data_IF_628755022780
#
_entry.id   IF_628755022780
#
_cell.length_a   1.000
_cell.length_b   1.000
_cell.length_c   1.000
_cell.angle_alpha   90.00
_cell.angle_beta   90.00
_cell.angle_gamma   90.00
#
_symmetry.space_group_name_H-M   'P 1'
#
loop_
_entity.id
_entity.type
_entity.pdbx_description
1 polymer ?
#
# COMPACT_ATOMS: atom_id res chain seq x y z
N UNK A 1 16.44 29.58 5.85
CA UNK A 1 16.08 29.91 6.77
C UNK A 1 14.76 29.10 7.08
N UNK A 2 14.09 28.77 7.81
CA UNK A 2 12.98 27.34 7.99
C UNK A 2 11.61 29.43 8.26
N UNK A 3 10.69 28.85 7.54
CA UNK A 3 10.02 30.13 6.98
C UNK A 3 8.40 29.37 8.12
N UNK A 4 7.66 30.03 8.66
CA UNK A 4 5.80 29.72 9.20
C UNK A 4 5.18 29.03 8.32
N UNK A 5 5.23 29.34 7.08
CA UNK A 5 4.51 28.31 6.20
C UNK A 5 5.23 26.80 5.70
N UNK A 6 6.30 26.57 6.31
CA UNK A 6 7.45 25.39 6.01
C UNK A 6 6.06 24.54 7.62
N UNK A 7 6.35 25.02 8.32
CA UNK A 7 6.10 24.54 9.91
C UNK A 7 4.89 24.18 9.95
N UNK A 8 3.72 25.29 9.28
CA UNK A 8 2.66 25.04 9.10
C UNK A 8 1.77 23.75 8.34
N UNK A 9 2.89 23.55 7.02
CA UNK A 9 2.62 22.55 6.02
C UNK A 9 2.87 21.46 6.70
N UNK A 10 4.18 21.11 7.49
CA UNK A 10 4.27 20.22 7.86
C UNK A 10 3.80 19.59 8.82
N UNK A 11 3.67 20.26 9.77
CA UNK A 11 2.61 20.15 11.05
C UNK A 11 1.14 19.81 10.98
N UNK A 12 0.28 20.98 10.10
CA UNK A 12 -1.18 20.47 9.50
C UNK A 12 -0.57 18.99 8.53
N UNK A 13 0.27 18.67 7.88
CA UNK A 13 -0.28 17.27 7.38
C UNK A 13 0.38 16.02 8.29
N UNK A 14 0.86 15.94 9.51
CA UNK A 14 1.12 15.33 10.72
C UNK A 14 -0.18 15.19 11.58
N UNK A 15 -0.64 16.66 11.64
CA UNK A 15 -2.31 17.04 12.94
C UNK A 15 -2.99 17.78 11.94
N UNK A 16 -4.26 17.44 11.13
CA UNK A 16 -4.73 18.17 10.49
C UNK A 16 -5.49 19.16 11.05
N UNK A 17 -6.05 18.77 12.64
CA UNK A 17 -6.82 19.51 13.47
C UNK A 17 -5.95 20.26 14.47
N UNK A 18 -4.39 20.88 13.97
CA UNK A 18 -4.07 21.14 15.12
C UNK A 18 -4.54 22.72 14.86
N UNK A 19 -4.84 23.44 16.31
CA UNK A 19 -5.11 24.97 16.69
C UNK A 19 -3.39 25.63 15.51
N UNK A 20 -3.70 26.81 15.38
CA UNK A 20 -2.83 27.61 14.90
C UNK A 20 -1.98 28.27 15.61
N UNK A 21 -2.51 28.31 17.22
CA UNK A 21 -1.71 28.75 18.06
C UNK A 21 -0.40 28.04 18.54
N UNK A 22 -0.86 26.69 18.22
CA UNK A 22 -0.05 25.31 18.94
C UNK A 22 1.29 25.45 17.51
N UNK A 23 0.62 25.65 16.56
CA UNK A 23 1.49 25.91 15.40
C UNK A 23 2.73 26.85 15.20
N UNK A 24 2.22 28.34 15.31
CA UNK A 24 3.03 29.06 15.81
C UNK A 24 3.87 29.52 16.74
N UNK A 25 3.56 28.74 17.93
CA UNK A 25 4.39 28.43 19.49
C UNK A 25 5.59 27.42 18.44
N UNK A 26 5.45 26.09 17.83
CA UNK A 26 6.31 25.53 17.35
C UNK A 26 7.01 26.26 16.47
N UNK A 27 6.95 27.28 15.38
CA UNK A 27 7.38 28.06 14.86
C UNK A 27 8.51 28.93 15.50
N UNK A 28 8.22 29.73 16.68
CA UNK A 28 8.68 31.04 17.20
C UNK A 28 10.02 29.94 18.10
N UNK A 29 9.67 29.01 18.67
CA UNK A 29 10.64 27.91 19.14
C UNK A 29 11.54 27.36 18.08
N UNK A 30 11.32 26.98 16.77
CA UNK A 30 12.51 26.15 15.25
C UNK A 30 13.15 27.75 15.53
N UNK A 31 12.33 29.15 15.86
CA UNK A 31 12.93 30.10 14.95
C UNK A 31 13.80 30.68 16.09
N UNK A 32 13.94 30.88 17.42
CA UNK A 32 14.87 31.17 18.26
C UNK A 32 15.79 29.88 18.37
N UNK A 33 15.62 28.61 18.26
CA UNK A 33 16.67 28.06 18.37
C UNK A 33 17.83 27.49 16.53
N UNK A 34 16.96 28.19 15.59
CA UNK A 34 17.85 28.42 14.30
C UNK A 34 18.47 29.68 15.13
N UNK A 35 18.13 30.72 15.13
CA UNK A 35 18.85 32.13 15.56
C UNK A 35 20.29 31.99 16.72
N UNK A 36 20.00 31.08 17.56
CA UNK A 36 21.12 30.48 18.11
C UNK A 36 22.09 29.54 17.54
N UNK A 37 21.58 28.49 17.14
CA UNK A 37 22.31 27.76 15.98
C UNK A 37 23.04 28.64 14.79
N UNK A 38 22.67 29.59 14.45
CA UNK A 38 23.17 31.15 13.56
C UNK A 38 24.48 31.25 13.98
N UNK A 39 24.48 31.92 15.33
CA UNK A 39 25.17 32.24 16.03
C UNK A 39 26.50 31.36 16.71
N UNK A 40 25.95 30.54 16.71
CA UNK A 40 26.98 29.13 16.74
C UNK A 40 27.85 28.65 16.21
N UNK A 41 27.54 29.00 15.20
CA UNK A 41 28.06 28.45 13.28
C UNK A 41 28.79 29.65 12.95
N UNK A 42 28.50 30.82 12.93
CA UNK A 42 29.62 31.94 12.28
C UNK A 42 30.38 32.18 13.58
N UNK A 43 30.68 31.56 14.71
CA UNK A 43 31.47 32.11 15.63
C UNK A 43 32.50 30.86 14.96
N UNK A 44 32.11 29.60 15.12
CA UNK A 44 32.60 28.14 14.89
C UNK A 44 33.85 28.13 13.27
N UNK A 45 32.96 28.82 12.34
CA UNK A 45 33.47 28.99 11.07
C UNK A 45 34.64 30.50 10.77
N UNK A 46 33.74 31.19 11.49
CA UNK A 46 35.22 32.44 11.83
C UNK A 46 36.50 31.92 12.48
N UNK A 47 36.32 31.29 13.41
CA UNK A 47 37.63 30.67 14.03
C UNK A 47 38.02 29.64 13.39
N UNK A 48 37.37 28.67 12.42
CA UNK A 48 37.87 28.00 11.34
C UNK A 48 38.49 28.91 10.02
N UNK A 49 38.29 29.99 9.66
CA UNK A 49 38.62 30.55 8.97
C UNK A 49 40.20 31.14 9.50
N UNK A 50 40.01 31.94 10.86
CA UNK A 50 41.26 32.77 11.36
C UNK A 50 42.56 31.38 11.17
N UNK A 51 42.00 30.26 11.79
CA UNK A 51 43.08 29.51 11.78
C UNK A 51 43.32 29.08 10.68
N UNK A 52 43.27 28.88 9.49
CA UNK A 52 43.30 28.58 8.18
C UNK A 52 43.93 29.71 7.78
N UNK A 53 43.56 30.77 7.94
CA UNK A 53 44.70 32.23 7.34
C UNK A 53 45.29 33.00 8.39
N UNK A 54 45.89 32.05 9.14
CA UNK A 54 47.16 32.27 10.08
C UNK A 54 46.74 34.06 11.15
N UNK A 55 45.39 33.23 11.45
CA UNK A 55 44.73 34.57 12.39
C UNK A 55 44.26 36.08 12.10
N UNK A 56 44.47 36.36 10.30
CA UNK A 56 44.04 37.60 10.10
C UNK A 56 42.35 37.73 10.83
N UNK A 57 42.11 38.46 10.19
CA UNK A 57 40.29 38.48 9.93
C UNK A 57 40.00 38.33 9.12
N UNK A 58 38.84 37.51 8.71
CA UNK A 58 38.01 38.01 7.37
C UNK A 58 37.42 39.19 6.58
N UNK A 59 37.53 39.90 5.36
CA UNK A 59 37.70 40.48 5.00
C UNK A 59 35.62 40.87 4.89
N UNK A 60 35.51 41.63 3.94
CA UNK A 60 33.98 41.88 3.90
C UNK A 60 32.87 40.43 3.45
N UNK A 61 34.00 40.19 2.32
CA UNK A 61 33.44 38.74 1.10
C UNK A 61 33.12 37.73 2.25
N UNK A 62 34.45 37.85 2.66
CA UNK A 62 34.14 36.38 3.68
C UNK A 62 33.63 35.93 4.63
N UNK A 63 33.61 37.56 5.35
CA UNK A 63 32.30 37.68 6.21
C UNK A 63 31.26 36.94 5.93
N UNK A 64 30.38 37.67 4.46
CA UNK A 64 29.09 37.31 4.07
C UNK A 64 29.29 36.07 3.76
N UNK A 65 30.08 35.14 3.02
CA UNK A 65 30.66 33.67 2.84
C UNK A 65 30.33 32.89 4.53
N UNK A 66 30.68 33.53 5.47
CA UNK A 66 30.25 32.53 6.28
C UNK A 66 29.34 33.13 7.57
N UNK A 67 28.42 34.01 7.15
CA UNK A 67 27.34 34.83 7.33
C UNK A 67 26.20 33.41 6.92
N UNK A 68 26.14 32.97 5.70
CA UNK A 68 25.37 32.60 4.75
C UNK A 68 25.49 30.84 5.21
N UNK A 69 26.66 30.31 5.14
CA UNK A 69 26.97 28.79 5.75
C UNK A 69 26.72 28.92 6.70
N UNK A 70 27.27 29.66 7.85
CA UNK A 70 26.46 29.26 9.17
C UNK A 70 24.84 29.39 9.51
N UNK A 71 24.16 29.75 8.47
CA UNK A 71 22.83 30.33 8.04
C UNK A 71 22.18 28.49 7.74
N UNK A 72 23.17 28.53 6.63
CA UNK A 72 22.55 27.13 5.99
C UNK A 72 23.13 25.73 6.63
N UNK A 73 24.26 26.13 7.93
CA UNK A 73 24.32 25.17 8.69
C UNK A 73 22.71 24.65 9.61
N UNK A 74 22.48 25.96 10.47
CA UNK A 74 21.48 26.37 11.33
C UNK A 74 20.87 25.75 10.92
N UNK A 75 19.65 25.85 9.82
CA UNK A 75 18.98 25.49 9.01
C UNK A 75 18.74 24.10 8.76
N UNK A 76 19.31 23.71 8.24
CA UNK A 76 19.90 22.08 8.16
C UNK A 76 19.58 21.24 9.41
N UNK A 77 20.17 21.62 10.07
CA UNK A 77 20.51 21.01 11.75
C UNK A 77 19.03 21.01 12.20
N UNK A 78 18.35 22.13 12.15
CA UNK A 78 16.85 22.32 13.04
C UNK A 78 16.19 21.62 11.88
N UNK A 79 16.04 21.73 10.76
CA UNK A 79 14.99 20.87 9.93
C UNK A 79 15.25 19.41 10.29
N UNK A 80 16.39 19.12 10.40
CA UNK A 80 16.87 17.67 10.90
C UNK A 80 15.99 17.42 11.65
N UNK A 81 16.19 17.95 13.10
CA UNK A 81 15.81 17.52 14.05
C UNK A 81 13.96 18.18 14.83
N UNK A 82 13.39 19.23 13.86
CA UNK A 82 11.84 19.18 13.83
C UNK A 82 11.04 18.82 13.00
N UNK A 83 11.43 18.68 11.85
CA UNK A 83 10.40 19.15 10.85
C UNK A 83 10.99 17.22 10.23
N UNK A 84 11.93 16.95 9.85
CA UNK A 84 12.34 16.04 9.81
C UNK A 84 11.67 14.85 9.94
N UNK A 85 11.48 14.09 11.59
CA UNK A 85 10.90 13.48 12.31
C UNK A 85 9.03 13.52 12.01
N UNK A 86 8.52 14.53 11.71
CA UNK A 86 7.16 14.88 11.67
C UNK A 86 7.27 14.67 10.08
N UNK A 87 8.33 14.74 9.32
CA UNK A 87 7.79 13.99 7.29
C UNK A 87 7.88 12.85 7.56
N UNK A 88 8.69 11.85 8.63
CA UNK A 88 8.62 10.73 8.37
C UNK A 88 8.04 10.03 8.84
N UNK A 89 7.32 10.66 10.01
CA UNK A 89 5.83 10.11 10.46
C UNK A 89 4.32 10.56 9.88
N UNK A 90 4.64 11.45 8.70
CA UNK A 90 4.03 11.95 7.98
C UNK A 90 3.87 10.40 6.80
N UNK A 91 4.89 10.22 6.35
CA UNK A 91 4.94 9.13 5.43
C UNK A 91 4.51 7.80 5.59
N UNK A 92 4.85 7.68 7.16
CA UNK A 92 4.41 6.07 7.32
C UNK A 92 3.19 6.47 7.53
N UNK A 93 2.25 6.99 8.07
CA UNK A 93 0.85 6.88 7.68
C UNK A 93 0.14 6.76 6.90
N UNK A 94 0.51 7.47 5.66
CA UNK A 94 0.20 7.80 3.98
C UNK A 94 0.31 6.22 3.50
N UNK A 95 1.50 5.65 3.96
CA UNK A 95 1.70 3.95 3.46
C UNK A 95 0.82 3.01 4.55
N UNK A 96 0.69 3.21 5.64
CA UNK A 96 -0.17 2.97 6.52
C UNK A 96 -1.70 2.95 6.31
N UNK A 97 -2.32 4.26 5.56
CA UNK A 97 -3.44 4.32 5.07
C UNK A 97 -3.78 3.51 3.75
N UNK A 98 -2.46 3.65 2.49
CA UNK A 98 -2.92 3.00 1.40
C UNK A 98 -3.30 1.54 1.86
N UNK A 99 -2.04 0.82 2.46
CA UNK A 99 -1.77 -0.38 2.65
C UNK A 99 -3.68 -0.77 3.01
N UNK A 100 -3.95 0.24 4.42
CA UNK A 100 -5.12 -0.46 4.87
C UNK A 100 -6.75 -0.24 3.68
N UNK A 101 -6.60 0.54 2.99
CA UNK A 101 -7.51 0.87 1.76
C UNK A 101 -7.19 -0.13 0.77
N UNK A 102 -6.18 -0.58 0.33
CA UNK A 102 -5.87 -1.53 -0.79
C UNK A 102 -6.62 -2.66 0.07
N UNK A 103 -6.29 -3.30 1.49
CA UNK A 103 -6.98 -4.21 1.85
C UNK A 103 -8.45 -4.55 2.43
N UNK A 104 -8.41 -3.64 2.51
CA UNK A 104 -10.28 -2.89 2.45
C UNK A 104 -11.15 -3.11 0.85
N UNK A 105 -10.57 -2.37 -0.18
CA UNK A 105 -10.88 -2.44 -1.46
C UNK A 105 -11.01 -4.35 -1.85
N UNK A 106 -9.55 -5.10 -1.24
CA UNK A 106 -10.09 -6.46 -1.89
C UNK A 106 -10.50 -7.50 -0.88
N UNK A 107 -11.11 -6.98 0.58
CA UNK A 107 -12.10 -7.34 1.11
C UNK A 107 -12.95 -7.00 0.94
N UNK A 108 -13.45 -6.09 0.30
CA UNK A 108 -14.79 -5.36 -0.29
C UNK A 108 -15.23 -6.17 -1.92
N UNK A 109 -13.92 -6.50 -2.70
CA UNK A 109 -13.68 -6.72 -3.81
C UNK A 109 -14.29 -8.82 -3.70
N UNK A 110 -13.69 -8.81 -3.23
CA UNK A 110 -14.33 -10.75 -1.99
C UNK A 110 -15.76 -11.25 -1.57
N UNK A 111 -15.84 -9.83 -0.93
CA UNK A 111 -17.25 -10.30 -0.45
C UNK A 111 -18.53 -9.55 -1.52
N UNK A 112 -18.34 -8.85 -2.45
CA UNK A 112 -19.04 -8.38 -3.89
C UNK A 112 -19.02 -10.07 -4.33
N UNK A 113 -17.85 -10.75 -4.63
CA UNK A 113 -17.91 -11.54 -5.43
C UNK A 113 -18.39 -13.22 -4.55
N UNK A 114 -18.74 -12.98 -3.53
CA UNK A 114 -19.66 -13.92 -2.43
C UNK A 114 -20.28 -13.81 -2.45
N UNK A 115 -21.35 -12.85 -2.75
CA UNK A 115 -22.83 -12.21 -3.20
C UNK A 115 -23.86 -12.35 -4.17
N UNK A 116 -22.54 -12.69 -5.48
CA UNK A 116 -22.80 -13.02 -6.47
C UNK A 116 -23.08 -14.52 -6.87
N UNK A 117 -24.42 -15.32 -7.20
CA UNK A 117 -23.55 -17.15 -7.39
C UNK A 117 -23.19 -17.17 -8.35
N UNK A 118 -23.19 -16.62 -9.64
CA UNK A 118 -22.39 -17.09 -10.75
C UNK A 118 -20.86 -16.16 -10.69
N UNK A 119 -20.39 -15.36 -9.86
CA UNK A 119 -18.82 -14.57 -9.82
C UNK A 119 -17.77 -15.49 -9.60
N UNK A 120 -17.88 -16.47 -8.86
CA UNK A 120 -17.15 -17.57 -7.99
C UNK A 120 -16.21 -18.20 -9.60
N UNK A 121 -16.63 -18.68 -10.56
CA UNK A 121 -16.44 -18.89 -11.76
C UNK A 121 -16.11 -17.89 -12.91
N UNK A 122 -16.18 -16.54 -12.78
CA UNK A 122 -16.26 -15.70 -13.67
C UNK A 122 -15.59 -14.95 -13.57
N UNK A 123 -15.30 -14.50 -12.24
CA UNK A 123 -14.36 -13.58 -11.83
C UNK A 123 -13.79 -14.26 -10.56
N UNK A 124 -12.88 -15.94 -10.91
CA UNK A 124 -12.24 -16.36 -9.77
C UNK A 124 -10.98 -15.79 -8.74
N UNK A 125 -10.45 -14.84 -9.51
CA UNK A 125 -9.21 -14.19 -8.71
C UNK A 125 -10.27 -12.84 -7.80
N UNK A 126 -11.03 -12.84 -7.61
CA UNK A 126 -11.36 -12.19 -6.71
C UNK A 126 -12.08 -12.75 -5.08
N UNK A 127 -11.80 -13.90 -5.19
CA UNK A 127 -12.44 -15.02 -3.88
C UNK A 127 -11.11 -14.85 -3.36
N UNK A 128 -11.23 -14.91 -2.58
CA UNK A 128 -9.97 -15.16 -1.12
C UNK A 128 -10.33 -16.93 -0.79
N UNK A 129 -10.15 -17.71 -1.20
CA UNK A 129 -10.54 -19.03 -0.79
C UNK A 129 -9.86 -19.40 0.75
N UNK A 130 -10.74 -19.99 1.76
CA UNK A 130 -10.36 -19.97 2.98
C UNK A 130 -9.38 -21.36 3.45
N UNK A 131 -8.51 -21.33 3.93
CA UNK A 131 -7.51 -22.05 3.69
C UNK A 131 -8.34 -23.86 4.17
N UNK A 132 -9.37 -23.87 4.77
CA UNK A 132 -10.09 -25.38 5.44
C UNK A 132 -10.90 -25.28 3.65
N UNK A 133 -11.14 -24.37 2.81
CA UNK A 133 -11.87 -24.43 1.49
C UNK A 133 -10.56 -25.46 0.89
N UNK A 134 -9.20 -24.86 0.67
CA UNK A 134 -8.18 -25.04 -0.03
C UNK A 134 -7.51 -26.61 0.35
N UNK A 135 -7.53 -26.97 1.74
CA UNK A 135 -7.27 -28.57 2.30
C UNK A 135 -8.38 -29.06 1.53
N UNK A 136 -9.58 -28.87 1.55
CA UNK A 136 -10.34 -29.69 1.26
C UNK A 136 -10.65 -30.14 -0.44
N UNK A 137 -10.18 -29.10 -1.38
CA UNK A 137 -10.45 -29.36 -2.43
C UNK A 137 -8.91 -30.45 -2.64
N UNK A 138 -7.97 -29.68 -2.22
CA UNK A 138 -6.85 -30.77 -2.78
C UNK A 138 -6.59 -32.59 -2.03
N UNK A 139 -7.98 -32.43 -0.76
CA UNK A 139 -8.16 -33.51 -0.87
C UNK A 139 -9.02 -34.26 -1.66
N UNK A 140 -10.17 -33.55 -1.74
CA UNK A 140 -11.08 -34.02 -2.82
C UNK A 140 -10.76 -34.29 -4.78
N UNK A 141 -9.88 -33.43 -4.76
CA UNK A 141 -9.45 -33.13 -5.76
C UNK A 141 -8.09 -32.97 -6.23
N UNK A 142 -6.87 -33.81 -5.78
CA UNK A 142 -5.46 -33.94 -5.30
C UNK A 142 -4.80 -34.05 -6.67
N UNK A 143 -5.30 -34.39 -7.99
CA UNK A 143 -4.53 -34.46 -9.26
C UNK A 143 -5.54 -33.89 -10.36
N UNK A 144 -5.93 -32.37 -10.10
CA UNK A 144 -6.80 -31.98 -10.78
C UNK A 144 -6.19 -30.20 -11.19
N UNK A 145 -6.07 -30.12 -12.29
CA UNK A 145 -5.45 -29.04 -12.91
C UNK A 145 -5.86 -27.57 -12.50
N UNK A 146 -4.66 -26.55 -12.42
CA UNK A 146 -4.67 -25.37 -11.62
C UNK A 146 -5.92 -24.64 -11.87
N UNK A 147 -6.31 -24.95 -13.11
CA UNK A 147 -8.16 -23.93 -13.34
C UNK A 147 -9.35 -24.34 -12.54
N UNK A 148 -9.49 -25.86 -12.65
CA UNK A 148 -10.13 -26.89 -11.70
C UNK A 148 -10.11 -26.53 -10.34
N UNK A 149 -8.81 -26.40 -9.51
CA UNK A 149 -8.50 -26.09 -8.06
C UNK A 149 -8.76 -24.98 -7.80
N UNK A 150 -8.38 -23.54 -8.22
CA UNK A 150 -8.92 -22.36 -8.09
C UNK A 150 -10.14 -22.29 -7.90
N UNK A 151 -11.15 -23.24 -8.94
CA UNK A 151 -12.94 -22.97 -8.93
C UNK A 151 -13.32 -24.13 -8.00
N UNK A 152 -13.02 -24.81 -7.85
CA UNK A 152 -13.14 -25.93 -6.67
C UNK A 152 -12.94 -25.32 -5.33
N UNK A 153 -11.90 -24.52 -5.07
CA UNK A 153 -11.22 -23.45 -3.75
C UNK A 153 -12.09 -22.69 -3.88
N UNK A 154 -12.60 -21.91 -4.66
CA UNK A 154 -13.79 -20.82 -4.87
C UNK A 154 -15.07 -21.19 -4.19
N UNK A 155 -15.38 -22.77 -4.70
CA UNK A 155 -17.20 -22.76 -4.80
C UNK A 155 -17.12 -23.67 -3.50
N UNK A 156 -16.15 -24.32 -3.03
CA UNK A 156 -16.00 -24.57 -1.47
C UNK A 156 -16.23 -23.18 -0.63
N UNK A 157 -15.98 -22.65 -0.69
CA UNK A 157 -15.56 -21.26 -0.19
C UNK A 157 -17.34 -20.09 0.07
N UNK A 158 -17.38 -20.27 -1.33
CA UNK A 158 -19.16 -20.07 -0.97
C UNK A 158 -20.51 -20.78 -0.84
N UNK A 159 -19.91 -22.60 -0.58
CA UNK A 159 -20.68 -23.43 -0.10
C UNK A 159 -20.51 -23.07 1.34
N UNK A 160 -19.09 -22.86 2.35
CA UNK A 160 -19.43 -22.44 3.48
C UNK A 160 -19.90 -21.06 3.96
N UNK A 161 -19.52 -20.21 3.03
CA UNK A 161 -19.61 -19.18 3.79
C UNK A 161 -21.40 -19.12 3.54
N UNK A 162 -22.27 -19.96 2.92
CA UNK A 162 -23.90 -19.99 2.70
C UNK A 162 -24.70 -21.36 3.70
N UNK A 163 -23.64 -21.82 4.75
CA UNK A 163 -23.74 -23.09 5.09
C UNK A 163 -24.29 -24.05 4.48
N UNK A 164 -23.79 -24.04 3.61
CA UNK A 164 -24.70 -25.23 2.06
C UNK A 164 -23.15 -26.39 2.47
N UNK A 165 -24.57 -27.65 2.44
CA UNK A 165 -23.68 -28.95 2.47
C UNK A 165 -22.17 -29.71 2.06
N UNK A 166 -21.36 -29.73 2.06
CA UNK A 166 -19.77 -30.02 1.84
C UNK A 166 -19.38 -31.33 1.93
N UNK A 167 -19.05 -32.22 0.96
CA UNK A 167 -18.70 -33.65 0.75
C UNK A 167 -17.65 -33.86 1.84
N UNK A 168 -18.32 -34.31 3.18
CA UNK A 168 -17.18 -34.35 4.34
C UNK A 168 -17.74 -35.95 4.49
N UNK A 169 -17.46 -36.50 3.62
CA UNK A 169 -17.72 -38.03 3.61
C UNK A 169 -16.89 -39.06 3.21
N UNK A 170 -16.17 -38.96 3.79
CA UNK A 170 -15.05 -40.15 3.80
C UNK A 170 -15.33 -41.66 3.93
N UNK A 171 -14.57 -42.66 3.08
CA UNK A 171 -14.83 -43.83 3.39
C UNK A 171 -13.49 -44.96 3.58
N UNK A 172 -12.92 -44.82 4.93
CA UNK A 172 -11.85 -45.28 4.79
C UNK A 172 -10.75 -44.67 4.75
N UNK A 173 -10.85 -43.06 4.76
CA UNK A 173 -9.76 -42.05 4.53
C UNK A 173 -9.16 -41.91 3.35
N UNK A 174 -10.09 -42.47 2.29
CA UNK A 174 -10.43 -42.03 0.58
C UNK A 174 -11.65 -41.27 0.74
N UNK A 175 -11.68 -40.47 -0.34
CA UNK A 175 -12.84 -39.80 -0.92
C UNK A 175 -13.75 -40.70 -1.46
N UNK A 176 -14.98 -40.79 -1.18
CA UNK A 176 -16.11 -41.36 -1.34
C UNK A 176 -17.08 -40.63 -3.12
N UNK A 177 -15.64 -41.20 -4.39
CA UNK A 177 -16.20 -40.74 -5.65
C UNK A 177 -17.79 -40.83 -5.79
N UNK A 178 -18.31 -41.71 -5.24
CA UNK A 178 -19.76 -42.29 -5.12
C UNK A 178 -20.82 -41.32 -5.12
N UNK A 179 -20.14 -40.26 -4.00
CA UNK A 179 -20.99 -39.27 -3.13
C UNK A 179 -21.92 -38.76 -3.88
N UNK A 180 -23.29 -38.37 -4.62
CA UNK A 180 -23.93 -37.76 -5.21
C UNK A 180 -23.66 -36.49 -5.32
N UNK A 181 -22.92 -35.61 -4.22
CA UNK A 181 -22.80 -34.26 -3.69
C UNK A 181 -21.48 -34.35 -4.76
N UNK A 182 -20.63 -35.32 -3.96
CA UNK A 182 -18.88 -35.46 -4.67
C UNK A 182 -18.74 -35.05 -6.35
N UNK A 183 -20.07 -35.87 -6.90
CA UNK A 183 -19.99 -35.72 -8.47
C UNK A 183 -20.95 -34.36 -9.14
N UNK A 184 -22.14 -33.49 -8.48
CA UNK A 184 -22.38 -32.73 -8.54
C UNK A 184 -21.68 -31.74 -8.64
N UNK A 185 -20.44 -31.45 -7.35
CA UNK A 185 -19.85 -30.13 -7.29
C UNK A 185 -18.43 -30.42 -8.29
N UNK A 186 -17.95 -31.69 -8.70
CA UNK A 186 -17.19 -32.19 -10.06
C UNK A 186 -17.77 -31.46 -11.32
N UNK A 187 -19.07 -32.22 -11.31
CA UNK A 187 -19.75 -31.51 -12.85
C UNK A 187 -20.04 -30.15 -13.05
N UNK A 188 -20.09 -29.48 -11.78
CA UNK A 188 -20.66 -28.06 -11.45
C UNK A 188 -19.28 -27.08 -11.63
N UNK A 189 -18.13 -27.61 -11.45
CA UNK A 189 -16.87 -26.99 -11.67
C UNK A 189 -16.12 -27.36 -12.98
N UNK A 190 -16.31 -28.76 -13.35
CA UNK A 190 -15.71 -28.59 -15.00
C UNK A 190 -16.74 -28.35 -15.78
N UNK A 191 -18.21 -28.32 -15.41
CA UNK A 191 -19.06 -27.21 -16.66
C UNK A 191 -18.24 -25.65 -16.30
N UNK A 192 -17.92 -25.32 -15.43
CA UNK A 192 -17.42 -23.59 -14.90
C UNK A 192 -16.50 -23.51 -15.55
N UNK A 193 -15.63 -24.46 -15.49
CA UNK A 193 -14.49 -24.38 -16.15
C UNK A 193 -14.36 -23.95 -17.65
N UNK A 194 -15.52 -24.56 -18.70
CA UNK A 194 -15.52 -24.54 -19.97
C UNK A 194 -16.18 -23.73 -19.71
N UNK A 195 -16.85 -22.95 -19.44
CA UNK A 195 -18.29 -21.54 -19.57
C UNK A 195 -16.64 -20.28 -19.26
N UNK A 196 -16.00 -20.59 -18.68
CA UNK A 196 -14.87 -19.38 -18.12
C UNK A 196 -14.10 -19.54 -19.07
N UNK A 197 -13.35 -20.63 -19.47
CA UNK A 197 -12.50 -20.38 -21.02
C UNK A 197 -13.36 -20.18 -22.06
N UNK A 198 -14.36 -20.37 -22.79
CA UNK A 198 -15.58 -19.68 -23.28
C UNK A 198 -15.43 -18.14 -23.12
N UNK A 199 -15.70 -17.35 -22.17
CA UNK A 199 -15.79 -16.07 -22.01
C UNK A 199 -14.96 -15.67 -21.74
N UNK A 200 -13.66 -16.04 -21.83
CA UNK A 200 -12.05 -15.25 -22.08
C UNK A 200 -12.14 -15.65 -23.45
N UNK A 201 -12.25 -16.57 -24.30
CA UNK A 201 -11.96 -16.44 -25.70
C UNK A 201 -12.78 -15.18 -26.56
N UNK A 202 -14.15 -15.13 -25.93
CA UNK A 202 -15.22 -14.07 -26.29
C UNK A 202 -14.82 -12.62 -25.92
N UNK A 203 -13.97 -11.77 -24.63
CA UNK A 203 -13.53 -11.38 -24.54
C UNK A 203 -12.42 -10.81 -25.23
N UNK A 204 -11.33 -11.95 -25.68
CA UNK A 204 -10.25 -11.43 -26.20
C UNK A 204 -10.65 -10.99 -28.08
N UNK A 205 -12.01 -11.63 -28.94
CA UNK A 205 -12.09 -11.98 -29.47
C UNK A 205 -13.28 -10.11 -29.79
N UNK A 206 -13.54 -9.42 -28.47
CA UNK A 206 -14.09 -7.92 -28.60
C UNK A 206 -13.49 -7.24 -28.65
N UNK A 207 -12.07 -7.45 -27.76
CA UNK A 207 -10.88 -6.59 -27.64
C UNK A 207 -10.05 -6.18 -29.12
N UNK A 208 -9.96 -7.48 -30.21
CA UNK A 208 -9.09 -7.81 -30.80
C UNK A 208 -10.13 -7.00 -32.71
N UNK A 209 -11.34 -7.33 -32.23
CA UNK A 209 -12.40 -5.98 -32.97
C UNK A 209 -11.92 -4.47 -32.93
N UNK A 210 -12.31 -4.32 -31.64
CA UNK A 210 -12.19 -2.95 -31.28
C UNK A 210 -11.29 -1.91 -31.85
N UNK A 211 -9.69 -3.10 -31.49
CA UNK A 211 -8.58 -2.52 -31.62
C UNK A 211 -8.14 -2.19 -33.04
N UNK A 212 -8.96 -3.17 -34.32
CA UNK A 212 -8.81 -2.98 -35.46
C UNK A 212 -10.19 -2.18 -36.46
N UNK A 213 -10.89 -1.27 -35.22
CA UNK A 213 -12.18 -0.63 -35.64
C UNK A 213 -10.95 1.29 -35.68
N UNK A 214 -10.32 0.88 -33.93
CA UNK A 214 -9.44 2.07 -33.81
C UNK A 214 -8.21 2.22 -34.91
N UNK A 215 -7.74 1.39 -35.36
CA UNK A 215 -6.91 1.62 -36.55
C UNK A 215 -7.34 1.74 -38.00
N UNK A 216 -8.50 1.82 -38.21
CA UNK A 216 -9.22 2.07 -39.45
C UNK A 216 -9.58 3.85 -39.61
N UNK A 217 -9.42 4.98 -38.07
CA UNK A 217 -9.39 5.93 -37.97
C UNK A 217 -8.12 6.58 -38.31
#
# INVERSE_FOLDING_TARGET
MILESDVTSTYKAYKPQAPQEEITALFEEIREVELHRRSYWEEELKKAWMKANRGEQPGFLETLAILDQAAQHAEMQVRGEYLEPLTQQIVQQQLENEEAEETAKTERSHQEALADPDLWWQEPWRIQPSDDAKDLAEWLWPESTTTFAILADNLLTLRQLHDLPLPWQFLDGIVDTSDPLYQELTTQIAAAEIRSNNLKAQRQENISRYRQQQNQQ
#
